data_IF_803739102660
#
_entry.id   IF_803739102660
#
_cell.length_a   1.000
_cell.length_b   1.000
_cell.length_c   1.000
_cell.angle_alpha   90.00
_cell.angle_beta   90.00
_cell.angle_gamma   90.00
#
_symmetry.space_group_name_H-M   'P 1'
#
loop_
_entity.id
_entity.type
_entity.pdbx_description
1 polymer ?
#
# COMPACT_ATOMS: atom_id res chain seq x y z
N UNK A 1 16.93 34.90 -29.48
CA UNK A 1 16.16 34.68 -28.12
C UNK A 1 14.66 34.20 -28.06
N UNK A 2 14.64 33.09 -28.60
CA UNK A 2 13.02 32.45 -28.82
C UNK A 2 12.05 31.94 -27.93
N UNK A 3 11.86 32.31 -26.42
CA UNK A 3 11.24 31.42 -25.33
C UNK A 3 10.07 31.80 -25.27
N UNK A 4 9.58 32.86 -25.19
CA UNK A 4 8.12 33.61 -24.89
C UNK A 4 7.00 31.93 -25.95
N UNK A 5 6.79 32.22 -27.16
CA UNK A 5 5.65 31.63 -27.60
C UNK A 5 5.86 30.21 -27.47
N UNK A 6 6.49 29.08 -27.43
CA UNK A 6 6.30 27.81 -27.28
C UNK A 6 6.18 27.40 -25.66
N UNK A 7 6.20 28.09 -24.68
CA UNK A 7 5.92 28.00 -23.61
C UNK A 7 4.47 28.40 -23.21
N UNK A 8 3.94 29.05 -24.13
CA UNK A 8 2.51 29.88 -23.83
C UNK A 8 1.55 28.71 -24.55
N UNK A 9 1.95 28.16 -25.66
CA UNK A 9 1.54 27.17 -26.77
C UNK A 9 1.54 25.46 -25.96
N UNK A 10 2.65 25.45 -24.94
CA UNK A 10 2.73 24.17 -24.34
C UNK A 10 1.62 24.21 -22.98
N UNK A 11 0.94 25.52 -22.38
CA UNK A 11 0.37 25.93 -21.61
C UNK A 11 -0.89 25.38 -21.98
N UNK A 12 -1.33 26.30 -23.12
CA UNK A 12 -3.00 25.83 -23.42
C UNK A 12 -3.17 24.84 -23.98
N UNK A 13 -1.90 24.06 -24.02
CA UNK A 13 -1.97 22.12 -24.89
C UNK A 13 -2.23 21.81 -23.74
N UNK A 14 -1.76 21.90 -22.05
CA UNK A 14 -1.71 21.28 -21.07
C UNK A 14 -2.96 21.63 -20.49
N UNK A 15 -3.80 22.43 -20.45
CA UNK A 15 -4.73 23.24 -20.19
C UNK A 15 -6.31 22.66 -20.75
N UNK A 16 -5.96 22.43 -21.96
CA UNK A 16 -6.68 21.82 -22.46
C UNK A 16 -7.36 20.63 -22.62
N UNK A 17 -6.37 20.10 -21.58
CA UNK A 17 -6.01 18.16 -21.79
C UNK A 17 -5.83 17.65 -20.26
N UNK A 18 -5.81 18.51 -19.28
CA UNK A 18 -5.64 18.32 -17.66
C UNK A 18 -7.27 18.56 -17.20
N UNK A 19 -7.43 17.84 -16.63
CA UNK A 19 -8.51 17.57 -15.54
C UNK A 19 -8.10 18.27 -14.04
N UNK A 20 -8.70 19.25 -13.39
CA UNK A 20 -8.63 19.93 -12.10
C UNK A 20 -8.76 19.14 -10.70
N UNK A 21 -7.85 18.33 -10.45
CA UNK A 21 -8.09 17.35 -9.36
C UNK A 21 -8.46 18.65 -8.19
N UNK A 22 -9.36 17.66 -7.23
CA UNK A 22 -10.00 19.22 -5.61
C UNK A 22 -10.15 17.82 -5.11
N UNK A 23 -10.64 18.26 -3.67
CA UNK A 23 -10.98 17.43 -2.69
C UNK A 23 -12.71 17.13 -2.86
N UNK A 24 -13.48 17.14 -3.98
CA UNK A 24 -14.53 16.53 -4.39
C UNK A 24 -14.26 15.11 -5.46
N UNK A 25 -15.29 14.49 -4.47
CA UNK A 25 -15.16 12.66 -5.12
C UNK A 25 -15.42 13.05 -6.74
N UNK A 26 -16.30 13.66 -7.46
CA UNK A 26 -16.31 13.87 -8.46
C UNK A 26 -14.86 14.07 -9.40
N UNK A 27 -14.09 14.82 -8.55
CA UNK A 27 -12.47 15.35 -9.71
C UNK A 27 -11.80 14.29 -9.82
N UNK A 28 -12.40 12.81 -9.58
CA UNK A 28 -11.26 11.63 -9.59
C UNK A 28 -12.05 10.71 -10.54
N UNK A 29 -13.25 11.14 -10.94
CA UNK A 29 -14.17 10.59 -11.85
C UNK A 29 -13.30 9.81 -13.42
N UNK A 30 -12.32 11.07 -14.02
CA UNK A 30 -12.09 10.71 -15.04
C UNK A 30 -10.53 9.70 -14.62
N UNK A 31 -9.89 9.70 -13.51
CA UNK A 31 -9.30 8.74 -13.22
C UNK A 31 -9.73 7.17 -12.84
N UNK A 32 -10.78 7.17 -12.86
CA UNK A 32 -11.27 5.83 -12.44
C UNK A 32 -12.18 5.80 -13.92
N UNK A 33 -12.39 6.02 -14.59
CA UNK A 33 -12.70 5.91 -15.83
C UNK A 33 -11.43 5.22 -16.55
N UNK A 34 -10.38 6.28 -16.40
CA UNK A 34 -9.18 5.92 -17.10
C UNK A 34 -8.22 4.48 -16.61
N UNK A 35 -8.63 4.18 -15.03
CA UNK A 35 -8.39 2.32 -14.43
C UNK A 35 -9.25 1.51 -15.07
N UNK A 36 -10.15 2.25 -15.44
CA UNK A 36 -11.13 0.79 -16.08
C UNK A 36 -11.24 -0.03 -14.98
N UNK A 37 -10.90 -1.59 -16.16
CA UNK A 37 -10.60 -2.73 -15.44
C UNK A 37 -9.59 -3.03 -14.80
N UNK A 38 -8.65 -3.07 -14.27
CA UNK A 38 -7.11 -2.94 -14.08
C UNK A 38 -7.35 -3.80 -12.85
N UNK A 39 -6.75 -4.57 -12.93
CA UNK A 39 -6.58 -5.27 -11.23
C UNK A 39 -5.14 -5.17 -10.70
N UNK A 40 -4.35 -4.00 -10.85
CA UNK A 40 -3.29 -3.27 -10.17
C UNK A 40 -3.21 -2.22 -10.51
N UNK A 41 -3.40 -1.01 -9.71
CA UNK A 41 -3.19 0.02 -10.17
C UNK A 41 -1.95 0.88 -8.86
N UNK A 42 -0.81 1.72 -9.26
CA UNK A 42 0.19 1.88 -8.19
C UNK A 42 -0.18 3.90 -9.21
N UNK A 43 -0.03 4.07 -7.06
CA UNK A 43 -0.60 5.76 -6.89
C UNK A 43 1.17 5.91 -6.47
N UNK A 44 1.74 7.04 -6.84
CA UNK A 44 2.81 7.27 -6.39
C UNK A 44 2.73 9.12 -5.52
N UNK A 45 3.85 9.41 -4.95
CA UNK A 45 3.45 10.75 -4.66
C UNK A 45 5.44 11.18 -5.40
N UNK A 46 5.34 12.76 -5.49
CA UNK A 46 6.41 13.47 -6.00
C UNK A 46 6.86 13.60 -4.81
N UNK A 47 6.59 13.60 -3.19
CA UNK A 47 7.39 14.17 -1.76
C UNK A 47 6.90 13.40 -1.42
N UNK A 48 7.41 12.80 -0.28
CA UNK A 48 7.41 12.40 1.15
C UNK A 48 7.00 13.41 2.21
N UNK A 49 6.02 13.06 2.60
CA UNK A 49 5.97 14.06 3.97
C UNK A 49 5.04 15.49 3.37
N UNK A 50 4.63 15.71 2.44
CA UNK A 50 3.50 16.60 1.85
C UNK A 50 2.24 15.75 2.40
N UNK A 51 1.44 16.76 2.60
CA UNK A 51 0.20 16.02 2.85
C UNK A 51 -1.09 15.74 1.60
N UNK A 52 -1.08 16.62 1.16
CA UNK A 52 -1.56 16.94 0.10
C UNK A 52 -1.51 15.61 -0.99
N UNK A 53 -0.54 15.01 -0.80
CA UNK A 53 -0.42 13.76 -1.82
C UNK A 53 -0.95 12.76 -0.84
N UNK A 54 -0.43 12.59 0.50
CA UNK A 54 -1.31 11.65 1.31
C UNK A 54 -2.97 11.54 1.44
N UNK A 55 -3.53 12.55 1.48
CA UNK A 55 -4.89 12.78 1.35
C UNK A 55 -5.68 12.76 -0.04
N UNK A 56 -4.88 12.78 -1.46
CA UNK A 56 -5.11 12.59 -2.58
C UNK A 56 -5.40 10.62 -2.74
N UNK A 57 -3.91 10.31 -2.01
CA UNK A 57 -3.54 8.93 -2.37
C UNK A 57 -4.79 7.69 -1.72
N UNK A 58 -5.03 8.59 -0.43
CA UNK A 58 -6.33 7.88 0.61
C UNK A 58 -7.83 8.01 -0.14
N UNK A 59 -7.99 9.05 -0.71
CA UNK A 59 -8.83 9.32 -1.28
C UNK A 59 -9.42 8.77 -2.61
N UNK A 60 -8.24 7.92 -3.46
CA UNK A 60 -7.93 7.30 -4.31
C UNK A 60 -8.45 6.04 -3.84
N UNK A 61 -7.65 5.67 -3.10
CA UNK A 61 -7.37 4.40 -2.48
C UNK A 61 -9.25 3.82 -2.31
N UNK A 62 -9.68 4.41 -1.43
CA UNK A 62 -11.21 4.68 -0.89
C UNK A 62 -11.88 4.24 -2.04
N UNK A 63 -11.98 5.27 -3.10
CA UNK A 63 -12.79 4.79 -4.54
C UNK A 63 -12.35 3.51 -5.36
N UNK A 64 -11.09 2.97 -5.09
CA UNK A 64 -10.88 2.22 -5.84
C UNK A 64 -11.54 0.45 -5.13
N UNK A 65 -11.15 0.69 -3.87
CA UNK A 65 -11.71 -0.33 -2.57
C UNK A 65 -13.63 -0.42 -3.17
N UNK A 66 -14.46 0.89 -3.02
CA UNK A 66 -15.66 1.15 -2.93
C UNK A 66 -16.29 0.48 -4.35
N UNK A 67 -15.30 1.24 -5.38
CA UNK A 67 -16.38 1.14 -6.74
C UNK A 67 -15.93 0.11 -7.90
N UNK A 68 -14.00 -0.09 -7.34
CA UNK A 68 -13.54 -1.09 -8.43
C UNK A 68 -13.63 -2.21 -7.32
N UNK A 69 -13.89 -2.92 -6.35
CA UNK A 69 -13.77 -3.99 -6.57
C UNK A 69 -12.02 -4.20 -5.63
N UNK A 70 -11.08 -3.53 -5.64
CA UNK A 70 -9.59 -3.91 -5.04
C UNK A 70 -9.93 -3.98 -3.65
N UNK A 71 -9.05 -5.57 -3.28
CA UNK A 71 -9.12 -6.08 -2.36
C UNK A 71 -7.63 -6.01 -1.44
N UNK A 72 -6.79 -5.56 -2.11
CA UNK A 72 -5.41 -5.45 -1.54
C UNK A 72 -5.24 -3.84 -1.77
N UNK A 73 -3.82 -3.47 -0.35
CA UNK A 73 -3.03 -2.31 -0.63
C UNK A 73 -1.74 -2.65 -0.27
N UNK A 74 -0.84 -2.26 -1.40
CA UNK A 74 0.51 -2.88 -1.09
C UNK A 74 1.47 -1.60 -1.12
N UNK A 75 2.03 -1.24 0.25
CA UNK A 75 2.55 -0.03 0.53
C UNK A 75 4.05 0.10 0.78
N UNK A 76 5.09 0.95 -0.02
CA UNK A 76 6.40 1.24 0.47
C UNK A 76 6.63 1.39 1.87
N UNK A 77 6.85 0.16 2.74
CA UNK A 77 6.95 -0.36 3.96
C UNK A 77 7.39 -1.43 4.16
N UNK A 78 7.75 -1.57 5.29
CA UNK A 78 8.38 -2.37 6.06
C UNK A 78 7.29 -3.83 6.08
N UNK A 79 7.60 -4.72 5.72
CA UNK A 79 6.59 -5.88 5.75
C UNK A 79 6.29 -5.99 7.40
N UNK A 80 6.77 -6.40 8.40
CA UNK A 80 6.40 -5.85 9.86
C UNK A 80 5.37 -5.21 10.02
N UNK A 81 5.48 -3.85 10.02
CA UNK A 81 4.63 -2.90 9.72
C UNK A 81 3.47 -2.91 9.40
N UNK A 82 3.27 -3.49 7.97
CA UNK A 82 2.12 -3.45 7.04
C UNK A 82 1.38 -4.98 7.98
N UNK A 83 2.07 -5.70 7.97
CA UNK A 83 1.52 -6.99 8.59
C UNK A 83 0.70 -6.65 10.03
N UNK A 84 1.56 -5.80 10.86
CA UNK A 84 0.52 -5.24 11.72
C UNK A 84 -0.90 -4.43 11.55
N UNK A 85 -0.79 -3.74 10.76
CA UNK A 85 -2.44 -3.11 9.95
C UNK A 85 -2.98 -4.43 9.64
N UNK A 86 -2.24 -5.43 8.87
CA UNK A 86 -2.95 -6.73 8.41
C UNK A 86 -3.97 -7.49 8.85
N UNK A 87 -3.08 -7.70 10.50
CA UNK A 87 -3.83 -8.67 11.41
C UNK A 87 -5.02 -7.52 12.22
N UNK A 88 -4.75 -6.23 12.34
CA UNK A 88 -6.01 -5.17 12.87
C UNK A 88 -6.73 -5.31 12.22
N UNK A 89 -6.95 -5.09 10.60
CA UNK A 89 -8.10 -5.29 9.90
C UNK A 89 -8.69 -6.23 9.37
N UNK A 90 -8.24 -7.27 10.09
CA UNK A 90 -8.58 -9.08 10.05
C UNK A 90 -9.09 -9.02 11.43
N UNK A 91 -9.46 -8.31 12.80
CA UNK A 91 -9.47 -8.31 13.85
C UNK A 91 -9.22 -9.37 14.49
N UNK A 92 -7.89 -9.72 14.29
CA UNK A 92 -6.87 -10.60 15.04
C UNK A 92 -6.02 -9.60 16.52
N UNK A 93 -6.33 -9.96 17.57
CA UNK A 93 -6.33 -9.33 18.82
C UNK A 93 -4.88 -8.36 18.55
N UNK A 94 -5.18 -7.41 19.33
CA UNK A 94 -4.08 -6.39 19.32
C UNK A 94 -2.73 -7.32 20.36
N UNK A 95 -1.84 -7.91 19.37
CA UNK A 95 -0.46 -8.36 20.47
C UNK A 95 0.58 -7.08 20.61
N UNK A 96 0.91 -7.02 21.47
CA UNK A 96 2.37 -6.69 22.42
C UNK A 96 3.59 -6.72 20.90
N UNK A 97 4.57 -5.85 20.26
CA UNK A 97 5.02 -6.10 19.53
C UNK A 97 6.34 -7.35 19.25
N UNK A 98 5.57 -7.77 17.59
CA UNK A 98 6.62 -8.76 16.97
C UNK A 98 6.49 -10.12 17.81
N UNK A 99 5.46 -10.69 18.81
CA UNK A 99 5.45 -12.24 18.95
C UNK A 99 4.41 -12.64 18.18
N UNK A 100 3.72 -12.05 17.40
CA UNK A 100 2.52 -12.42 16.88
C UNK A 100 2.63 -12.62 14.87
N UNK A 101 3.61 -11.86 14.43
CA UNK A 101 3.53 -11.08 12.71
C UNK A 101 3.53 -12.54 12.05
N UNK A 102 3.55 -13.94 12.08
CA UNK A 102 3.49 -14.99 11.15
C UNK A 102 2.58 -16.06 11.70
N UNK A 103 2.02 -16.13 12.85
CA UNK A 103 0.60 -17.43 13.06
C UNK A 103 -0.12 -17.11 12.44
N UNK A 104 -0.37 -15.85 11.57
CA UNK A 104 -1.75 -15.97 10.93
C UNK A 104 -1.60 -15.55 9.62
N UNK A 105 0.05 -15.35 9.34
CA UNK A 105 0.01 -16.03 7.35
C UNK A 105 -0.77 -17.17 6.79
N UNK A 106 -0.45 -18.04 8.07
CA UNK A 106 -1.47 -19.48 7.59
C UNK A 106 -3.47 -19.53 7.62
N UNK A 107 -3.37 -18.32 9.06
CA UNK A 107 -4.84 -17.87 9.15
C UNK A 107 -5.57 -17.41 8.56
N UNK A 108 -4.68 -16.36 7.47
CA UNK A 108 -5.45 -15.24 6.76
C UNK A 108 -5.48 -15.56 5.39
N UNK A 109 -5.12 -17.24 4.99
CA UNK A 109 -5.79 -17.47 3.87
C UNK A 109 -6.90 -18.16 4.03
N UNK A 110 -7.64 -18.19 4.57
CA UNK A 110 -9.49 -18.59 5.11
C UNK A 110 -10.56 -17.89 4.69
N UNK A 111 -10.24 -16.45 4.99
CA UNK A 111 -11.25 -15.81 4.88
C UNK A 111 -11.77 -14.99 3.35
N UNK A 112 -12.74 -15.59 2.92
CA UNK A 112 -13.34 -15.47 1.23
C UNK A 112 -14.02 -13.81 1.68
N UNK A 113 -14.68 -13.66 2.71
CA UNK A 113 -15.14 -12.52 2.64
C UNK A 113 -15.12 -10.97 3.31
N UNK A 114 -14.26 -10.52 1.56
CA UNK A 114 -14.37 -9.00 1.39
C UNK A 114 -13.81 -8.56 2.00
N UNK A 115 -12.73 -8.78 3.16
CA UNK A 115 -11.40 -7.84 3.70
C UNK A 115 -10.81 -7.33 3.30
N UNK A 116 -10.22 -6.26 3.20
CA UNK A 116 -8.81 -5.62 2.74
C UNK A 116 -8.07 -6.03 3.11
N UNK A 117 -6.75 -6.60 2.30
CA UNK A 117 -5.10 -7.16 2.97
C UNK A 117 -4.41 -6.20 2.61
N UNK A 118 -3.77 -5.51 3.96
CA UNK A 118 -2.21 -4.85 3.66
C UNK A 118 -1.03 -5.71 3.10
N UNK A 119 -0.37 -5.48 2.30
CA UNK A 119 1.33 -5.86 2.23
C UNK A 119 2.22 -4.76 2.19
N UNK A 120 3.56 -5.27 2.96
CA UNK A 120 4.37 -4.08 2.68
C UNK A 120 5.07 -4.81 1.99
N UNK A 121 6.01 -3.94 0.75
CA UNK A 121 7.03 -4.16 -0.41
C UNK A 121 7.98 -3.92 -0.13
N UNK A 122 8.63 -3.70 1.21
CA UNK A 122 9.92 -2.98 1.57
C UNK A 122 10.65 -3.91 2.16
N UNK A 123 12.24 -3.90 2.49
CA UNK A 123 12.78 -4.67 3.67
C UNK A 123 13.73 -3.08 3.80
N UNK A 124 13.32 -2.04 4.05
CA UNK A 124 14.32 -0.97 5.03
C UNK A 124 14.75 -1.64 6.06
N UNK A 125 13.98 -2.38 6.99
CA UNK A 125 14.58 -2.89 8.31
C UNK A 125 14.24 -4.70 7.55
N UNK A 126 15.76 -4.80 7.26
CA UNK A 126 15.90 -6.06 6.82
C UNK A 126 16.06 -6.69 8.46
N UNK A 127 16.88 -6.49 9.44
CA UNK A 127 17.13 -6.91 10.64
C UNK A 127 15.45 -7.58 11.98
N UNK A 128 15.17 -6.40 11.51
CA UNK A 128 13.35 -6.44 11.82
C UNK A 128 12.43 -7.42 11.61
N UNK A 129 13.02 -7.56 9.78
CA UNK A 129 12.20 -8.64 9.05
C UNK A 129 12.73 -9.89 9.08
N UNK A 130 13.93 -10.32 9.06
CA UNK A 130 14.53 -11.70 10.17
C UNK A 130 13.87 -11.61 10.90
N UNK A 131 13.78 -10.61 11.77
CA UNK A 131 13.84 -11.30 13.51
C UNK A 131 12.44 -12.02 13.65
N UNK A 132 11.43 -11.22 12.74
CA UNK A 132 10.21 -11.71 12.97
C UNK A 132 9.69 -13.06 12.01
N UNK A 133 10.48 -13.46 11.04
CA UNK A 133 10.72 -15.06 10.49
C UNK A 133 11.18 -16.00 11.43
N UNK A 134 12.58 -15.20 12.22
CA UNK A 134 13.03 -16.53 13.09
C UNK A 134 11.88 -16.59 13.94
N UNK A 135 11.44 -15.58 14.56
CA UNK A 135 10.29 -15.76 16.00
C UNK A 135 8.96 -16.82 15.09
N UNK A 136 9.06 -16.75 14.19
CA UNK A 136 7.91 -17.86 13.26
C UNK A 136 8.61 -19.49 13.44
N UNK A 137 9.81 -19.24 13.04
CA UNK A 137 10.61 -20.49 13.09
C UNK A 137 10.24 -21.20 14.42
N UNK A 138 10.30 -20.54 15.80
CA UNK A 138 10.49 -20.70 16.72
C UNK A 138 9.12 -21.43 17.51
N UNK A 139 8.36 -21.08 16.74
CA UNK A 139 6.91 -22.09 17.14
C UNK A 139 6.63 -23.46 15.73
N UNK A 140 6.87 -23.11 15.18
CA UNK A 140 6.49 -24.26 13.66
C UNK A 140 8.16 -25.04 13.40
N UNK A 141 8.99 -24.45 13.56
CA UNK A 141 10.32 -25.13 13.27
C UNK A 141 11.37 -24.93 13.96
N UNK A 142 11.46 -25.10 15.53
CA UNK A 142 12.40 -24.93 16.20
C UNK A 142 13.67 -25.21 15.99
N UNK A 143 13.92 -26.19 15.48
CA UNK A 143 15.65 -26.44 14.76
C UNK A 143 15.91 -25.34 13.99
N UNK A 144 14.86 -24.72 12.55
CA UNK A 144 15.24 -24.19 11.87
C UNK A 144 15.63 -22.46 12.53
N UNK A 145 14.89 -22.70 13.53
CA UNK A 145 15.07 -21.14 14.07
C UNK A 145 16.54 -20.98 14.80
N UNK A 146 16.80 -22.28 15.29
CA UNK A 146 18.04 -22.12 15.91
C UNK A 146 19.53 -22.05 14.83
N UNK A 147 19.10 -22.47 14.21
CA UNK A 147 19.83 -22.42 12.71
C UNK A 147 19.79 -20.85 12.27
N UNK A 148 18.93 -20.40 12.19
CA UNK A 148 18.66 -19.49 11.82
C UNK A 148 19.56 -18.05 12.59
N UNK A 149 19.55 -18.08 14.02
CA UNK A 149 19.89 -17.50 14.67
C UNK A 149 21.31 -17.62 14.89
N UNK A 150 22.50 -18.46 14.28
CA UNK A 150 23.69 -18.50 13.78
C UNK A 150 24.44 -18.36 12.81
N UNK A 151 23.52 -17.41 11.68
CA UNK A 151 23.58 -16.91 10.39
C UNK A 151 23.62 -15.47 10.98
#
# INVERSE_FOLDING_TARGET
MSAPTTLLKQRALLESHTHPLSWQASSYDPLMSAIGSAQVACIGDSSHGTYEFYAHRANLTERLIEEKGFTAIAVEADWPDAFRINRYVHGAPHISPARAALSDLNASQNDPARRMSFYGMDLYSLHRSADEVIRYLERVDPEGAKEARKM
#
